data_IF_811732293792
#
_entry.id   IF_811732293792
#
_cell.length_a   1.000
_cell.length_b   1.000
_cell.length_c   1.000
_cell.angle_alpha   90.00
_cell.angle_beta   90.00
_cell.angle_gamma   90.00
#
_symmetry.space_group_name_H-M   'P 1'
#
loop_
_entity.id
_entity.type
_entity.pdbx_description
1 polymer ?
#
# COMPACT_ATOMS: atom_id res chain seq x y z
N UNK A 1 29.89 27.31 -47.70
CA UNK A 1 31.14 26.05 -48.15
C UNK A 1 31.37 25.41 -47.06
N UNK A 2 30.70 24.27 -47.31
CA UNK A 2 31.58 23.32 -46.35
C UNK A 2 31.57 23.11 -45.06
N UNK A 3 30.95 22.78 -43.91
CA UNK A 3 31.01 21.21 -43.37
C UNK A 3 32.21 21.37 -42.29
N UNK A 4 31.37 20.10 -40.99
CA UNK A 4 31.03 19.29 -40.76
C UNK A 4 30.11 19.06 -39.81
N UNK A 5 28.96 18.43 -39.81
CA UNK A 5 28.12 17.54 -38.63
C UNK A 5 29.02 16.75 -37.99
N UNK A 6 29.20 16.29 -36.92
CA UNK A 6 29.11 14.94 -35.83
C UNK A 6 28.00 14.31 -35.47
N UNK A 7 27.22 13.69 -35.81
CA UNK A 7 25.86 12.55 -35.08
C UNK A 7 26.69 11.58 -34.14
N UNK A 8 26.51 11.99 -33.25
CA UNK A 8 26.61 10.19 -32.24
C UNK A 8 25.63 9.81 -32.55
N UNK A 9 25.23 8.31 -33.21
CA UNK A 9 24.09 7.88 -33.08
C UNK A 9 24.45 6.29 -31.99
N UNK A 10 23.80 6.22 -31.15
CA UNK A 10 24.37 4.87 -29.97
C UNK A 10 23.45 3.94 -30.19
N UNK A 11 23.45 2.81 -30.77
CA UNK A 11 22.85 1.31 -31.44
C UNK A 11 23.33 0.83 -30.06
N UNK A 12 22.08 0.53 -29.68
CA UNK A 12 22.41 -1.21 -28.84
C UNK A 12 21.75 -2.11 -29.03
N UNK A 13 22.94 -2.96 -29.30
CA UNK A 13 22.22 -4.33 -29.90
C UNK A 13 22.27 -5.29 -28.69
N UNK A 14 20.90 -5.99 -28.42
CA UNK A 14 20.75 -7.03 -27.19
C UNK A 14 20.94 -8.04 -28.05
N UNK A 15 22.27 -8.65 -27.45
CA UNK A 15 22.91 -10.12 -28.09
C UNK A 15 22.41 -10.93 -26.71
N UNK A 16 22.08 -12.17 -27.18
CA UNK A 16 21.17 -13.31 -25.97
C UNK A 16 22.66 -13.93 -25.14
N UNK A 17 22.32 -15.15 -24.19
CA UNK A 17 23.51 -15.39 -23.47
C UNK A 17 24.03 -16.83 -24.72
N UNK A 18 25.05 -17.35 -24.46
CA UNK A 18 25.23 -18.81 -24.90
C UNK A 18 24.69 -19.99 -24.26
N UNK A 19 24.04 -20.98 -24.80
CA UNK A 19 24.07 -22.36 -24.37
C UNK A 19 25.17 -22.89 -23.60
N UNK A 20 25.46 -23.33 -22.70
CA UNK A 20 26.41 -24.17 -21.94
C UNK A 20 26.09 -25.50 -22.33
N UNK A 21 26.50 -26.45 -23.08
CA UNK A 21 26.93 -27.87 -23.51
C UNK A 21 28.16 -28.20 -22.45
N UNK A 22 27.53 -29.05 -21.77
CA UNK A 22 28.77 -30.10 -20.99
C UNK A 22 28.65 -32.04 -21.16
N UNK A 23 29.70 -32.11 -22.08
CA UNK A 23 30.00 -33.86 -22.27
C UNK A 23 29.22 -34.85 -21.34
N UNK A 24 29.13 -36.16 -22.15
CA UNK A 24 29.14 -37.52 -22.02
C UNK A 24 30.42 -38.03 -21.32
N UNK A 25 30.40 -38.14 -20.13
CA UNK A 25 30.86 -39.32 -19.52
C UNK A 25 30.53 -40.75 -19.34
N UNK A 26 30.53 -41.66 -19.90
CA UNK A 26 30.00 -43.23 -19.98
C UNK A 26 30.99 -43.51 -19.34
N UNK A 27 31.04 -44.80 -18.47
CA UNK A 27 31.42 -45.93 -17.61
C UNK A 27 30.61 -46.89 -16.89
N UNK A 28 30.97 -47.79 -17.47
CA UNK A 28 29.87 -48.99 -17.39
C UNK A 28 29.87 -49.20 -16.07
N UNK A 29 28.56 -49.76 -15.14
CA UNK A 29 28.79 -51.64 -14.54
C UNK A 29 26.91 -51.95 -14.51
N UNK A 30 26.82 -52.65 -15.71
CA UNK A 30 25.99 -54.24 -15.21
C UNK A 30 25.37 -54.04 -13.62
N UNK A 31 23.92 -54.40 -13.43
CA UNK A 31 23.15 -56.09 -14.21
C UNK A 31 21.54 -55.82 -13.22
N UNK A 32 21.17 -56.27 -14.64
CA UNK A 32 19.87 -57.15 -14.02
C UNK A 32 18.82 -56.67 -13.68
N UNK A 33 17.13 -56.85 -14.42
CA UNK A 33 15.55 -56.65 -14.23
C UNK A 33 15.52 -57.73 -13.59
N UNK A 34 14.44 -57.40 -12.45
CA UNK A 34 14.02 -58.50 -11.86
C UNK A 34 12.16 -58.12 -11.72
N UNK A 35 11.18 -58.61 -12.61
CA UNK A 35 9.96 -58.17 -11.81
C UNK A 35 9.18 -59.17 -10.90
N UNK A 36 8.87 -58.41 -9.60
CA UNK A 36 7.82 -58.87 -9.42
C UNK A 36 6.58 -58.40 -8.66
N UNK A 37 5.29 -58.22 -8.08
CA UNK A 37 4.48 -58.68 -7.72
C UNK A 37 3.88 -57.85 -6.03
N UNK A 38 2.23 -56.95 -6.32
CA UNK A 38 1.95 -56.43 -5.47
C UNK A 38 1.43 -57.20 -3.96
N UNK A 39 1.28 -56.66 -2.97
CA UNK A 39 1.28 -57.45 -1.57
C UNK A 39 -0.35 -57.32 -1.28
N UNK A 40 -0.42 -58.15 -0.38
CA UNK A 40 -1.86 -57.83 -0.18
C UNK A 40 -2.99 -57.78 1.23
N UNK A 41 -3.76 -57.78 1.57
CA UNK A 41 -4.78 -57.05 3.10
C UNK A 41 -4.59 -57.78 3.60
N UNK A 42 -4.69 -57.08 4.90
CA UNK A 42 -4.51 -57.62 6.17
C UNK A 42 -5.08 -56.34 7.33
N UNK A 43 -6.22 -56.48 7.73
CA UNK A 43 -6.97 -57.56 9.05
C UNK A 43 -6.93 -56.69 10.49
N UNK A 44 -7.77 -56.31 10.84
CA UNK A 44 -8.38 -55.84 12.24
C UNK A 44 -7.34 -56.10 13.69
N UNK A 45 -7.17 -55.09 14.29
CA UNK A 45 -6.93 -55.29 15.50
C UNK A 45 -7.84 -53.84 16.34
N UNK A 46 -8.66 -54.33 17.02
CA UNK A 46 -9.22 -52.81 18.14
C UNK A 46 -8.02 -52.59 19.50
N UNK A 47 -8.00 -51.41 19.28
CA UNK A 47 -7.73 -50.81 20.37
C UNK A 47 -8.27 -49.39 20.60
N UNK A 48 -9.36 -48.95 21.72
CA UNK A 48 -10.05 -48.07 22.52
C UNK A 48 -9.80 -46.68 22.29
N UNK A 49 -10.29 -45.63 21.96
CA UNK A 49 -9.77 -44.16 22.35
C UNK A 49 -10.79 -43.49 22.40
N UNK A 50 -11.66 -43.17 23.47
CA UNK A 50 -12.64 -42.38 23.67
C UNK A 50 -12.90 -40.95 23.50
N UNK A 51 -14.14 -41.20 22.69
CA UNK A 51 -14.76 -40.27 21.71
C UNK A 51 -15.99 -39.22 22.85
N UNK A 52 -15.78 -37.86 23.37
CA UNK A 52 -16.29 -37.36 24.05
C UNK A 52 -17.75 -36.62 22.75
N UNK A 53 -18.81 -37.34 22.62
CA UNK A 53 -19.84 -36.15 21.83
C UNK A 53 -19.88 -34.98 22.11
N UNK A 54 -20.33 -34.07 21.55
CA UNK A 54 -20.84 -32.99 21.40
C UNK A 54 -22.20 -32.81 21.94
N UNK A 55 -22.61 -32.30 22.84
CA UNK A 55 -23.57 -32.42 23.61
C UNK A 55 -24.28 -30.97 22.99
N UNK A 56 -25.71 -31.29 22.66
CA UNK A 56 -27.11 -30.84 22.40
C UNK A 56 -27.39 -29.33 23.08
N UNK A 57 -27.47 -28.15 22.92
CA UNK A 57 -28.03 -27.00 23.30
C UNK A 57 -29.29 -26.75 22.86
N UNK A 58 -30.44 -26.34 23.31
CA UNK A 58 -32.06 -26.39 23.06
C UNK A 58 -31.91 -24.74 22.99
N UNK A 59 -32.29 -23.60 22.82
CA UNK A 59 -32.24 -22.15 22.07
C UNK A 59 -33.39 -21.95 23.72
N UNK A 60 -33.25 -21.19 24.58
CA UNK A 60 -33.66 -20.16 24.87
C UNK A 60 -33.93 -19.30 24.71
N UNK A 61 -35.25 -18.73 24.43
CA UNK A 61 -35.79 -16.82 24.14
C UNK A 61 -35.35 -16.13 25.09
N UNK A 62 -34.48 -15.04 24.62
CA UNK A 62 -34.23 -14.15 25.35
C UNK A 62 -34.60 -13.21 24.52
N UNK A 63 -35.06 -11.68 23.96
CA UNK A 63 -35.21 -10.96 23.90
C UNK A 63 -34.12 -9.82 24.45
N UNK A 64 -33.29 -9.45 23.57
CA UNK A 64 -32.57 -8.20 24.39
C UNK A 64 -31.85 -7.52 23.37
N UNK A 65 -32.38 -6.28 22.59
CA UNK A 65 -31.69 -5.73 21.72
C UNK A 65 -30.47 -4.91 22.41
N UNK A 66 -29.40 -5.31 21.90
CA UNK A 66 -28.36 -4.62 22.04
C UNK A 66 -27.16 -4.95 20.98
N UNK A 67 -27.69 -4.97 20.02
CA UNK A 67 -26.31 -4.72 19.02
C UNK A 67 -26.00 -3.41 18.70
N UNK A 68 -24.87 -3.33 19.69
CA UNK A 68 -24.02 -1.89 19.61
C UNK A 68 -22.76 -2.64 18.59
N UNK A 69 -22.80 -2.21 17.29
CA UNK A 69 -21.93 -2.01 16.63
C UNK A 69 -20.35 -2.07 17.44
N UNK A 70 -19.97 -2.51 18.48
CA UNK A 70 -18.69 -2.46 19.82
C UNK A 70 -17.53 -1.86 19.03
N UNK A 71 -17.63 -2.72 16.79
CA UNK A 71 -16.20 -2.24 16.75
C UNK A 71 -15.87 -0.82 16.20
N UNK A 72 -17.13 -0.26 15.51
CA UNK A 72 -16.70 0.89 14.94
C UNK A 72 -17.06 2.38 16.05
N UNK A 73 -17.90 1.43 17.35
CA UNK A 73 -17.60 2.36 18.13
C UNK A 73 -16.83 2.40 19.44
N UNK A 74 -15.87 1.63 19.42
CA UNK A 74 -14.99 1.02 19.90
C UNK A 74 -13.59 2.09 19.27
N UNK A 75 -13.45 1.88 18.25
CA UNK A 75 -12.42 2.97 16.92
C UNK A 75 -13.09 4.33 17.74
N UNK A 76 -14.49 5.14 17.21
CA UNK A 76 -15.08 6.40 17.50
C UNK A 76 -14.75 6.81 18.90
N UNK A 77 -15.00 5.89 19.88
CA UNK A 77 -14.27 6.35 21.19
C UNK A 77 -13.05 6.71 21.26
N UNK A 78 -12.37 5.72 20.50
CA UNK A 78 -10.64 6.00 20.70
C UNK A 78 -10.29 7.38 20.52
N UNK A 79 -10.84 7.31 18.84
CA UNK A 79 -10.59 8.69 18.20
C UNK A 79 -11.18 9.34 19.22
N UNK A 80 -12.11 10.00 19.83
CA UNK A 80 -12.69 11.21 20.50
C UNK A 80 -12.29 11.09 21.56
N UNK A 81 -11.38 10.22 22.57
CA UNK A 81 -10.58 10.05 23.37
C UNK A 81 -9.12 10.22 23.13
N UNK A 82 -8.56 11.16 22.23
CA UNK A 82 -7.17 11.43 21.54
C UNK A 82 -8.02 12.69 22.07
N UNK A 83 -7.11 13.96 22.50
CA UNK A 83 -7.27 15.05 22.46
C UNK A 83 -6.99 15.84 21.26
N UNK A 84 -8.34 15.87 20.45
CA UNK A 84 -8.14 17.19 19.59
C UNK A 84 -7.95 18.32 20.26
N UNK A 85 -6.94 19.17 19.84
CA UNK A 85 -6.27 20.61 20.66
C UNK A 85 -7.47 21.61 20.39
N UNK A 86 -9.06 21.44 21.09
CA UNK A 86 -9.99 22.68 21.41
C UNK A 86 -9.76 21.94 22.81
N UNK A 87 -9.18 22.41 23.78
CA UNK A 87 -9.62 22.80 25.09
C UNK A 87 -10.84 23.09 25.53
N UNK A 88 -11.80 22.51 26.38
CA UNK A 88 -13.35 22.80 27.25
C UNK A 88 -12.75 22.32 28.53
N UNK A 89 -13.28 24.00 29.29
CA UNK A 89 -12.71 23.66 30.37
C UNK A 89 -13.64 23.31 31.03
N UNK A 90 -13.27 21.99 31.53
CA UNK A 90 -14.10 20.63 32.82
C UNK A 90 -13.44 20.70 33.66
N UNK A 91 -13.26 21.17 34.76
CA UNK A 91 -12.62 20.89 36.08
C UNK A 91 -13.06 19.95 36.69
N UNK A 92 -11.72 18.76 36.89
CA UNK A 92 -12.09 17.54 37.62
C UNK A 92 -10.85 17.06 38.28
N UNK A 93 -10.68 17.82 39.42
CA UNK A 93 -10.08 16.67 40.69
C UNK A 93 -9.89 15.78 40.65
N UNK A 94 -8.74 15.06 39.73
CA UNK A 94 -7.98 13.88 40.37
C UNK A 94 -6.93 13.67 39.48
N UNK A 95 -6.27 13.35 40.02
CA UNK A 95 -4.07 13.08 39.57
C UNK A 95 -4.56 12.47 38.63
N UNK A 96 -5.04 12.04 37.35
CA UNK A 96 -4.49 10.58 36.22
C UNK A 96 -3.53 11.54 35.81
N UNK A 97 -2.21 10.12 36.76
CA UNK A 97 -1.27 10.58 35.60
C UNK A 97 -0.80 10.61 34.18
N UNK A 98 -0.29 12.13 34.18
CA UNK A 98 -0.62 12.36 32.71
C UNK A 98 0.27 11.19 31.60
N UNK A 99 -0.65 10.37 30.75
CA UNK A 99 -0.34 9.97 30.06
C UNK A 99 0.76 10.51 28.49
N UNK A 100 1.74 10.13 28.15
CA UNK A 100 2.92 11.03 27.59
C UNK A 100 2.17 10.91 26.29
N UNK A 101 1.70 12.16 25.72
CA UNK A 101 1.20 11.79 24.06
C UNK A 101 2.65 12.27 23.65
N UNK A 102 2.74 11.65 21.65
CA UNK A 102 3.59 12.09 20.99
C UNK A 102 3.93 13.22 20.61
N UNK A 103 4.87 13.93 21.40
CA UNK A 103 5.57 15.47 21.01
C UNK A 103 6.74 15.50 20.10
N UNK A 104 6.42 15.70 18.96
CA UNK A 104 7.39 16.17 18.02
C UNK A 104 8.66 17.30 18.60
N UNK A 105 8.17 18.11 19.21
CA UNK A 105 8.90 19.39 20.09
C UNK A 105 9.99 18.62 20.91
N UNK A 106 9.66 17.81 21.05
CA UNK A 106 10.81 16.68 22.45
C UNK A 106 11.79 16.09 21.26
N UNK A 107 11.81 16.07 20.19
CA UNK A 107 12.76 15.39 18.81
C UNK A 107 14.10 15.66 19.28
N UNK A 108 14.93 14.03 19.86
CA UNK A 108 15.94 14.45 19.95
C UNK A 108 17.11 13.95 18.86
N UNK A 109 17.96 14.61 18.26
CA UNK A 109 18.95 14.42 16.94
C UNK A 109 20.08 13.51 17.42
N UNK A 110 20.42 12.11 16.59
CA UNK A 110 21.79 11.30 16.97
C UNK A 110 22.35 11.53 15.56
N UNK A 111 23.22 12.32 14.61
CA UNK A 111 23.25 12.05 13.72
C UNK A 111 24.81 10.67 13.33
N UNK A 112 24.10 10.57 12.16
CA UNK A 112 25.34 9.28 12.11
C UNK A 112 27.07 9.77 11.37
N UNK A 113 27.82 9.36 12.12
CA UNK A 113 29.09 9.28 11.68
C UNK A 113 29.49 8.89 10.65
N UNK A 114 28.82 7.80 9.87
CA UNK A 114 29.07 7.16 8.94
C UNK A 114 28.07 7.39 7.55
N UNK A 115 28.50 8.00 6.96
CA UNK A 115 27.01 8.88 5.95
C UNK A 115 27.30 7.57 4.97
N UNK A 116 25.93 7.08 4.57
CA UNK A 116 25.80 6.50 3.21
C UNK A 116 26.19 6.73 2.00
N UNK A 117 27.22 6.40 1.13
CA UNK A 117 26.98 6.85 -0.35
C UNK A 117 25.25 7.24 -0.80
N UNK A 118 25.22 8.22 -1.75
CA UNK A 118 23.76 8.55 -2.40
C UNK A 118 23.96 7.63 -3.49
N UNK A 119 23.38 6.16 -4.05
CA UNK A 119 23.51 5.56 -5.77
C UNK A 119 22.66 6.25 -6.11
N UNK A 120 23.30 6.28 -7.73
CA UNK A 120 22.48 6.33 -8.84
C UNK A 120 21.62 5.63 -8.72
N UNK A 121 20.44 6.07 -10.10
CA UNK A 121 18.88 5.31 -9.95
C UNK A 121 19.00 3.98 -9.99
N UNK A 122 20.11 3.70 -11.24
CA UNK A 122 20.30 2.31 -11.74
C UNK A 122 20.84 0.97 -10.75
N UNK A 123 21.63 1.54 -10.19
CA UNK A 123 22.51 0.62 -8.56
C UNK A 123 21.24 1.10 -7.77
N UNK A 124 20.61 1.76 -7.45
CA UNK A 124 19.51 1.90 -6.54
C UNK A 124 18.36 0.82 -6.66
N UNK A 125 18.22 0.31 -7.69
CA UNK A 125 16.85 0.08 -8.00
C UNK A 125 17.70 -1.62 -8.53
N UNK A 126 18.75 -2.07 -9.20
CA UNK A 126 19.21 -3.39 -9.55
C UNK A 126 19.77 -4.16 -8.17
N UNK A 127 19.72 -4.11 -7.16
CA UNK A 127 19.79 -4.71 -5.59
C UNK A 127 18.83 -5.35 -5.91
N UNK A 128 19.00 -6.49 -4.48
CA UNK A 128 17.77 -7.28 -3.66
C UNK A 128 17.68 -6.44 -2.87
N UNK A 129 17.89 -5.74 -1.83
CA UNK A 129 17.60 -5.08 -0.79
C UNK A 129 17.10 -3.56 -1.36
N UNK A 130 16.04 -2.72 -0.46
CA UNK A 130 15.91 -1.42 -0.40
C UNK A 130 16.96 -0.70 0.17
N UNK A 131 17.08 0.12 -1.08
CA UNK A 131 18.73 1.42 0.19
C UNK A 131 17.50 2.38 0.94
N UNK A 132 17.93 2.29 2.16
CA UNK A 132 17.54 3.54 2.98
C UNK A 132 18.41 4.60 3.02
N UNK A 133 17.77 5.88 3.70
CA UNK A 133 18.46 7.11 3.60
C UNK A 133 19.58 7.16 5.08
N UNK A 134 20.05 8.34 5.64
CA UNK A 134 21.04 7.81 6.94
C UNK A 134 20.42 7.59 8.21
N UNK A 135 19.65 8.17 8.28
CA UNK A 135 18.38 8.05 9.89
C UNK A 135 17.05 7.31 9.21
N UNK A 136 16.60 6.78 10.82
CA UNK A 136 14.90 7.03 10.98
C UNK A 136 14.86 7.67 12.04
N UNK A 137 13.37 7.88 12.46
CA UNK A 137 13.01 8.38 13.60
C UNK A 137 12.20 7.00 14.42
N UNK A 138 12.58 7.06 15.34
CA UNK A 138 11.63 5.95 16.30
C UNK A 138 11.42 6.56 17.83
N UNK A 139 9.98 6.43 18.20
CA UNK A 139 9.37 6.02 19.49
C UNK A 139 8.76 5.14 19.65
N UNK A 140 8.90 4.61 21.62
CA UNK A 140 8.50 3.69 21.71
C UNK A 140 7.44 4.03 22.68
N UNK A 141 6.32 3.02 22.87
CA UNK A 141 5.49 3.33 23.51
C UNK A 141 4.60 2.05 24.74
N UNK A 142 4.21 2.63 25.83
CA UNK A 142 4.26 1.31 27.16
C UNK A 142 2.94 2.27 27.95
N UNK A 143 1.95 0.73 27.76
CA UNK A 143 0.45 1.55 28.93
C UNK A 143 1.18 1.49 30.51
N UNK A 144 0.12 2.85 30.02
CA UNK A 144 0.66 3.25 31.64
C UNK A 144 1.53 4.49 31.61
N UNK A 145 2.73 4.71 30.89
CA UNK A 145 3.50 5.79 30.16
C UNK A 145 3.29 7.02 29.86
N UNK A 146 2.92 6.20 28.50
CA UNK A 146 2.31 6.71 26.89
C UNK A 146 3.45 6.84 25.88
N UNK A 147 4.31 7.70 25.23
CA UNK A 147 4.48 7.58 24.05
C UNK A 147 6.40 7.88 24.99
N UNK A 148 7.43 7.38 24.10
CA UNK A 148 9.02 8.24 24.91
C UNK A 148 9.26 9.25 23.95
N UNK A 149 9.96 10.14 24.51
CA UNK A 149 10.88 11.07 23.27
C UNK A 149 11.34 10.26 22.21
N UNK A 150 10.60 11.37 20.87
CA UNK A 150 10.83 10.54 19.75
C UNK A 150 12.59 10.74 19.50
N UNK A 151 13.45 9.93 18.84
CA UNK A 151 14.68 9.90 18.28
C UNK A 151 15.02 10.05 17.23
N UNK A 152 15.47 10.76 16.53
CA UNK A 152 16.38 10.17 14.88
C UNK A 152 17.59 9.95 15.21
N UNK A 153 17.69 9.14 14.82
CA UNK A 153 18.77 8.20 14.77
C UNK A 153 19.45 7.27 13.42
N UNK A 154 20.52 7.22 13.68
CA UNK A 154 21.06 6.64 12.46
C UNK A 154 20.34 5.31 12.01
N UNK A 155 19.83 5.26 10.91
CA UNK A 155 19.47 3.84 10.21
C UNK A 155 19.92 2.77 10.80
N UNK A 156 19.36 1.22 11.07
CA UNK A 156 19.63 -0.07 11.66
C UNK A 156 18.84 -0.64 11.74
N UNK A 157 19.23 -1.59 12.45
CA UNK A 157 18.06 -3.29 12.64
C UNK A 157 17.32 -2.84 13.86
N UNK A 158 16.22 -3.49 13.94
CA UNK A 158 15.21 -2.76 14.94
C UNK A 158 15.31 -4.90 16.07
N UNK A 159 15.86 -4.77 17.45
CA UNK A 159 15.77 -5.67 17.98
C UNK A 159 14.51 -5.85 18.50
N UNK A 160 13.82 -7.13 18.39
CA UNK A 160 12.30 -7.65 18.94
C UNK A 160 13.07 -9.00 20.10
N UNK A 161 11.75 -9.25 21.43
CA UNK A 161 11.67 -10.43 21.52
C UNK A 161 11.12 -11.13 20.73
N UNK A 162 11.62 -12.71 20.24
CA UNK A 162 10.57 -13.77 19.94
C UNK A 162 9.60 -13.42 20.14
N UNK A 163 8.57 -13.32 21.21
CA UNK A 163 7.56 -12.80 21.49
C UNK A 163 6.93 -12.05 21.56
N UNK A 164 7.56 -11.44 20.71
CA UNK A 164 6.54 -9.97 19.98
C UNK A 164 5.72 -10.09 19.44
N UNK A 165 4.67 -9.63 20.03
CA UNK A 165 3.19 -9.87 19.45
C UNK A 165 2.53 -9.75 18.01
N UNK A 166 3.70 -8.44 17.40
CA UNK A 166 3.78 -8.37 15.71
C UNK A 166 4.34 -9.49 15.19
N UNK A 167 5.24 -10.90 15.41
CA UNK A 167 5.59 -11.62 14.99
C UNK A 167 4.58 -12.71 14.75
N UNK A 168 3.47 -12.31 15.48
CA UNK A 168 2.74 -13.96 15.59
C UNK A 168 1.33 -13.52 14.82
N UNK A 169 0.97 -12.14 15.31
CA UNK A 169 -0.64 -11.35 15.34
C UNK A 169 -0.82 -10.50 14.33
N UNK A 170 0.32 -10.33 13.71
CA UNK A 170 0.08 -8.85 12.76
C UNK A 170 -0.03 -7.95 13.68
N UNK A 171 0.04 -7.87 14.79
CA UNK A 171 -0.58 -6.25 15.39
C UNK A 171 0.65 -5.27 14.58
N UNK A 172 0.49 -4.84 13.66
CA UNK A 172 1.32 -3.99 12.36
C UNK A 172 0.48 -3.34 11.44
N UNK A 173 0.66 -1.71 11.92
CA UNK A 173 0.46 -1.21 10.57
C UNK A 173 1.62 -0.24 10.09
N UNK A 174 0.95 0.71 8.89
CA UNK A 174 2.26 1.20 7.92
C UNK A 174 1.65 2.19 7.29
N UNK A 175 2.08 3.22 6.47
CA UNK A 175 1.55 4.41 6.01
C UNK A 175 2.99 3.99 4.90
N UNK A 176 2.55 4.91 3.14
CA UNK A 176 3.30 5.04 2.22
C UNK A 176 2.77 6.51 1.38
N UNK A 177 3.85 7.48 1.22
CA UNK A 177 4.20 8.72 0.91
C UNK A 177 5.68 8.67 0.89
N UNK A 178 5.84 9.89 0.17
CA UNK A 178 6.63 10.59 -0.99
C UNK A 178 7.11 11.63 -0.71
N UNK A 179 8.32 11.96 -0.91
CA UNK A 179 8.68 13.59 -0.93
C UNK A 179 9.53 13.30 -2.35
N UNK A 180 8.97 14.74 -3.04
CA UNK A 180 9.51 14.82 -3.92
C UNK A 180 10.35 16.49 -4.05
N UNK A 181 11.47 16.41 -4.96
CA UNK A 181 12.61 17.31 -5.31
C UNK A 181 11.62 17.97 -6.45
N UNK A 182 11.22 19.46 -6.03
CA UNK A 182 10.67 20.42 -7.16
C UNK A 182 11.10 20.65 -8.55
N UNK A 183 11.21 21.22 -9.38
CA UNK A 183 11.84 21.61 -10.37
C UNK A 183 11.65 22.97 -9.86
N UNK A 184 11.29 23.24 -9.08
CA UNK A 184 11.83 24.97 -8.46
C UNK A 184 12.84 24.75 -7.64
N UNK A 185 13.19 23.40 -7.59
CA UNK A 185 14.13 23.42 -6.27
C UNK A 185 13.88 23.09 -5.21
N UNK A 186 12.24 23.22 -4.86
CA UNK A 186 11.66 22.80 -3.28
C UNK A 186 12.27 21.41 -2.97
N UNK A 187 12.06 20.83 -1.56
CA UNK A 187 11.96 19.42 -1.05
C UNK A 187 10.12 19.70 -1.13
N UNK A 188 9.40 18.52 -1.61
CA UNK A 188 8.01 18.68 -0.77
C UNK A 188 7.43 17.30 -0.51
N UNK A 189 6.32 17.45 0.29
CA UNK A 189 5.52 15.65 0.78
C UNK A 189 4.31 16.26 0.24
N UNK A 190 3.37 15.24 -0.46
CA UNK A 190 2.04 15.66 -0.98
C UNK A 190 0.74 14.89 -0.04
N UNK A 191 0.10 15.77 0.13
CA UNK A 191 -0.63 15.77 2.01
C UNK A 191 -0.30 14.69 2.61
N UNK A 192 0.80 15.19 3.07
CA UNK A 192 0.97 14.11 4.56
C UNK A 192 0.06 13.96 5.79
N UNK A 193 -0.86 15.08 5.46
CA UNK A 193 -2.12 14.86 6.50
C UNK A 193 -2.69 13.92 6.33
N UNK A 194 -3.29 12.91 5.23
CA UNK A 194 -4.22 12.35 4.76
C UNK A 194 -3.66 10.34 5.39
N UNK A 195 -2.28 10.64 5.29
CA UNK A 195 -1.62 9.80 5.32
C UNK A 195 -1.51 9.73 7.13
N UNK A 196 -0.97 10.65 7.64
CA UNK A 196 -1.36 10.62 8.92
C UNK A 196 -2.45 10.21 9.65
N UNK A 197 -3.55 11.14 9.45
CA UNK A 197 -4.86 10.53 9.53
C UNK A 197 -4.64 9.21 9.96
N UNK A 198 -5.01 8.08 8.26
CA UNK A 198 -5.12 7.56 8.15
C UNK A 198 -4.40 6.05 9.18
N UNK A 199 -3.03 6.45 9.02
CA UNK A 199 -2.53 5.63 10.23
C UNK A 199 -2.83 5.76 11.09
N UNK A 200 -3.20 6.23 11.97
CA UNK A 200 -3.92 6.86 13.18
C UNK A 200 -5.32 5.97 13.23
N UNK A 201 -6.08 5.94 12.20
CA UNK A 201 -6.89 4.86 11.78
C UNK A 201 -6.94 3.42 12.07
N UNK A 202 -5.68 3.33 11.39
CA UNK A 202 -4.96 1.54 11.19
C UNK A 202 -4.89 1.60 12.64
N UNK A 203 -3.75 2.11 13.48
CA UNK A 203 -3.49 2.04 14.48
C UNK A 203 -4.21 1.10 15.44
N UNK A 204 -5.34 2.28 15.56
CA UNK A 204 -6.49 2.07 16.68
C UNK A 204 -7.55 0.92 16.01
N UNK A 205 -7.68 0.51 15.03
CA UNK A 205 -8.33 -0.70 14.26
C UNK A 205 -7.66 -1.77 14.89
N UNK A 206 -5.90 -1.81 15.10
CA UNK A 206 -5.34 -3.42 15.57
C UNK A 206 -5.26 -2.99 17.10
N UNK A 207 -5.68 -2.21 17.91
CA UNK A 207 -5.80 -1.66 19.19
C UNK A 207 -3.72 -1.78 19.17
N UNK A 208 -3.48 -0.91 18.84
CA UNK A 208 -2.15 -0.55 18.65
C UNK A 208 -2.30 1.37 19.50
N UNK A 209 -1.47 2.07 19.82
CA UNK A 209 -1.44 2.94 21.17
C UNK A 209 -2.03 4.58 19.75
N UNK A 210 -3.29 5.40 19.90
CA UNK A 210 -2.89 6.82 19.33
C UNK A 210 -2.22 7.49 19.32
N UNK A 211 -2.43 8.32 18.78
CA UNK A 211 -1.36 9.68 18.52
C UNK A 211 -1.93 11.05 17.78
N UNK A 212 -1.71 11.75 17.98
CA UNK A 212 -2.14 13.47 17.25
C UNK A 212 -1.49 12.90 16.07
N UNK A 213 -2.29 13.17 14.80
CA UNK A 213 -1.90 13.07 13.41
C UNK A 213 -0.41 14.29 13.23
N UNK A 214 -1.14 15.06 13.66
CA UNK A 214 -0.28 16.69 13.19
C UNK A 214 1.32 16.18 13.76
N UNK A 215 2.20 15.60 14.62
CA UNK A 215 2.57 15.06 15.56
C UNK A 215 3.79 14.25 14.88
N UNK A 216 3.28 13.21 13.94
CA UNK A 216 3.30 12.39 13.27
C UNK A 216 4.02 12.87 11.90
N UNK A 217 3.27 14.15 11.36
CA UNK A 217 3.56 15.08 10.17
C UNK A 217 4.73 15.99 10.08
N UNK A 218 4.93 16.58 11.66
CA UNK A 218 6.02 17.34 12.05
C UNK A 218 7.18 15.86 12.19
N UNK A 219 7.34 14.71 12.58
CA UNK A 219 8.63 13.83 12.85
C UNK A 219 8.42 13.30 11.38
N UNK A 220 7.98 13.08 10.32
CA UNK A 220 8.16 12.90 9.15
C UNK A 220 8.95 14.34 8.33
N UNK A 221 8.63 15.12 8.38
CA UNK A 221 9.35 16.85 7.83
C UNK A 221 10.57 16.59 8.38
N UNK A 222 11.01 16.33 10.16
CA UNK A 222 12.02 16.70 10.53
C UNK A 222 13.13 15.62 10.40
N UNK A 223 12.77 14.03 9.88
CA UNK A 223 13.22 13.44 9.08
C UNK A 223 13.85 13.91 7.46
N UNK A 224 12.69 14.34 7.06
CA UNK A 224 13.48 15.08 5.56
C UNK A 224 14.10 16.24 5.81
N UNK A 225 13.76 16.98 6.80
CA UNK A 225 14.69 18.45 6.48
C UNK A 225 16.10 17.74 6.90
N UNK A 226 16.43 16.71 7.73
CA UNK A 226 18.10 16.08 7.87
C UNK A 226 18.26 15.33 6.21
N UNK A 227 17.88 14.34 5.77
CA UNK A 227 18.03 13.67 5.20
C UNK A 227 18.26 14.52 3.58
N UNK A 228 16.87 15.25 3.37
CA UNK A 228 16.32 15.45 1.79
C UNK A 228 17.33 16.08 1.43
N UNK A 229 18.18 17.06 1.87
CA UNK A 229 19.16 18.12 1.02
C UNK A 229 20.15 17.13 0.28
N UNK A 230 20.86 15.37 0.98
CA UNK A 230 22.00 15.11 0.80
C UNK A 230 21.09 13.85 -0.42
N UNK A 231 20.05 13.75 -0.05
CA UNK A 231 19.19 12.50 -0.57
C UNK A 231 18.52 12.51 -1.88
N UNK A 232 18.69 14.07 -1.90
CA UNK A 232 17.47 14.48 -2.99
C UNK A 232 18.16 16.17 -3.29
N UNK A 233 19.16 16.15 -4.00
CA UNK A 233 19.89 17.44 -4.38
C UNK A 233 19.51 18.29 -5.39
N UNK A 234 19.19 19.82 -4.90
CA UNK A 234 18.67 20.60 -5.77
C UNK A 234 19.21 20.36 -7.08
N UNK A 235 20.35 20.04 -7.83
CA UNK A 235 20.61 19.98 -8.38
C UNK A 235 20.11 18.87 -9.72
N UNK A 236 19.49 17.85 -8.84
CA UNK A 236 18.49 16.41 -9.79
C UNK A 236 16.98 16.52 -9.29
N UNK A 237 16.33 17.80 -10.05
CA UNK A 237 14.82 18.31 -9.89
C UNK A 237 14.60 16.89 -10.72
N UNK A 238 13.16 16.57 -10.02
CA UNK A 238 11.91 15.84 -10.82
C UNK A 238 12.56 14.19 -9.67
N UNK A 239 13.10 13.99 -9.02
CA UNK A 239 13.48 12.74 -8.06
C UNK A 239 12.50 12.73 -7.22
N UNK A 240 12.44 11.84 -6.13
CA UNK A 240 11.34 11.17 -5.07
C UNK A 240 12.55 10.29 -4.34
N UNK A 241 11.87 10.62 -3.50
CA UNK A 241 12.10 9.31 -2.36
C UNK A 241 10.75 8.65 -1.78
N UNK A 242 10.60 7.63 -0.73
CA UNK A 242 9.33 6.68 -0.46
C UNK A 242 9.88 6.97 0.94
N UNK A 243 8.82 7.40 1.50
CA UNK A 243 8.53 7.12 3.21
C UNK A 243 8.17 6.60 4.15
N UNK A 244 8.18 5.65 4.87
CA UNK A 244 7.64 4.55 5.48
C UNK A 244 7.36 4.56 6.85
N UNK A 245 6.27 5.27 6.96
CA UNK A 245 5.75 5.13 8.53
C UNK A 245 5.40 3.85 9.37
N UNK A 246 5.87 3.40 10.08
CA UNK A 246 5.31 2.10 10.84
C UNK A 246 5.24 2.00 12.35
N UNK A 247 4.18 1.22 12.46
CA UNK A 247 3.76 1.35 14.03
C UNK A 247 3.74 -0.64 14.17
N UNK A 248 4.07 -1.20 15.37
CA UNK A 248 4.23 -2.51 15.59
C UNK A 248 4.12 -2.69 17.02
N UNK A 249 3.23 -3.92 17.28
CA UNK A 249 3.09 -4.39 18.76
C UNK A 249 4.57 -4.65 19.30
N UNK A 250 5.21 -4.68 20.70
CA UNK A 250 6.25 -4.89 20.72
C UNK A 250 6.19 -5.96 22.00
N UNK A 251 5.22 -6.11 22.40
CA UNK A 251 5.41 -6.70 24.27
C UNK A 251 5.43 -8.26 23.38
N UNK A 252 6.33 -8.26 24.73
CA UNK A 252 6.91 -9.55 24.29
C UNK A 252 6.09 -10.93 25.14
N UNK A 253 4.98 -11.12 24.57
CA UNK A 253 3.76 -12.23 24.70
C UNK A 253 3.04 -12.57 23.67
N UNK A 254 2.97 -13.89 23.72
CA UNK A 254 2.46 -14.92 23.24
C UNK A 254 0.92 -15.03 23.49
N UNK A 255 0.36 -14.40 24.73
CA UNK A 255 -1.80 -14.06 25.09
C UNK A 255 -1.73 -13.41 24.14
N UNK A 256 -3.26 -13.46 22.82
CA UNK A 256 -4.04 -13.03 21.83
C UNK A 256 -4.33 -11.52 23.34
N UNK A 257 -4.10 -10.38 23.35
CA UNK A 257 -4.33 -9.25 24.01
C UNK A 257 -4.08 -7.75 23.18
N UNK A 258 -4.67 -6.98 23.58
CA UNK A 258 -4.03 -5.51 23.12
C UNK A 258 -2.58 -5.36 23.83
N UNK A 259 -1.94 -5.00 22.95
CA UNK A 259 -0.55 -4.96 23.00
C UNK A 259 0.25 -3.77 24.16
N UNK A 260 0.42 -4.12 25.09
CA UNK A 260 0.74 -3.21 26.53
C UNK A 260 2.15 -2.30 26.11
N UNK A 261 2.82 -2.95 24.61
CA UNK A 261 4.26 -1.94 24.36
C UNK A 261 4.13 -1.77 22.76
N UNK A 262 4.50 -1.02 22.29
CA UNK A 262 4.66 -0.49 20.95
C UNK A 262 5.61 0.10 20.48
N UNK A 263 6.15 0.31 19.34
CA UNK A 263 7.11 0.92 18.70
C UNK A 263 6.08 1.61 17.30
N UNK A 264 6.83 3.07 17.13
CA UNK A 264 6.50 3.64 15.83
C UNK A 264 7.69 4.33 15.50
N UNK A 265 7.95 3.95 14.16
CA UNK A 265 9.46 4.46 13.30
C UNK A 265 9.05 4.64 12.27
N UNK A 266 10.11 5.28 11.55
CA UNK A 266 9.81 6.03 10.24
C UNK A 266 11.15 5.92 9.39
N UNK A 267 11.38 5.35 7.90
CA UNK A 267 12.26 5.40 7.36
C UNK A 267 12.02 5.86 5.76
N UNK A 268 13.44 6.40 5.49
CA UNK A 268 13.10 7.01 3.85
C UNK A 268 14.34 5.89 3.23
N UNK A 269 13.66 5.65 1.91
CA UNK A 269 13.91 4.87 1.15
C UNK A 269 13.81 5.11 -0.26
N UNK A 270 14.88 4.41 -1.45
CA UNK A 270 15.18 4.61 -2.54
C UNK A 270 14.03 3.50 -3.15
N UNK A 271 12.96 3.86 -3.71
CA UNK A 271 11.87 3.39 -4.36
C UNK A 271 12.30 3.23 -5.90
N UNK A 272 12.08 2.18 -6.36
CA UNK A 272 12.51 2.16 -8.75
C UNK A 272 11.45 3.06 -8.65
N UNK A 273 11.57 3.61 -9.49
CA UNK A 273 10.58 4.66 -10.69
C UNK A 273 9.60 3.72 -11.29
N UNK A 274 8.75 3.35 -10.70
CA UNK A 274 7.33 2.46 -11.21
C UNK A 274 7.18 3.02 -12.06
N UNK A 275 7.64 4.18 -13.51
CA UNK A 275 6.77 4.31 -14.58
C UNK A 275 5.34 3.44 -15.08
N UNK A 276 4.38 4.12 -15.67
CA UNK A 276 3.66 3.37 -16.00
C UNK A 276 4.24 2.08 -17.36
N UNK A 277 3.97 0.72 -17.20
CA UNK A 277 4.68 -0.60 -18.02
C UNK A 277 3.98 0.20 -19.90
N UNK A 278 5.09 -0.48 -20.31
CA UNK A 278 5.00 0.77 -21.75
C UNK A 278 3.76 -0.97 -22.50
N UNK A 279 2.56 0.44 -22.98
CA UNK A 279 1.62 0.03 -23.27
C UNK A 279 0.32 -0.74 -21.88
N UNK A 280 0.64 -0.07 -20.96
CA UNK A 280 -0.45 -0.01 -20.01
C UNK A 280 -0.45 -1.64 -19.13
N UNK A 281 -0.75 -1.43 -18.02
CA UNK A 281 -0.86 -2.64 -17.05
C UNK A 281 -1.62 -3.14 -17.44
N UNK A 282 -1.65 -4.68 -17.24
CA UNK A 282 -2.70 -5.62 -17.75
C UNK A 282 -2.85 -6.15 -16.16
N UNK A 283 -4.12 -6.43 -16.53
CA UNK A 283 -4.90 -7.15 -14.52
C UNK A 283 -5.39 -8.00 -15.09
N UNK A 284 -5.18 -9.14 -14.03
CA UNK A 284 -6.13 -10.60 -13.99
C UNK A 284 -6.90 -10.29 -12.76
N UNK A 285 -8.69 -10.92 -12.96
CA UNK A 285 -9.21 -10.44 -12.17
C UNK A 285 -8.91 -11.62 -11.39
N UNK A 286 -9.35 -11.67 -9.57
CA UNK A 286 -8.91 -12.13 -8.66
C UNK A 286 -9.74 -13.76 -8.93
N UNK A 287 -8.86 -15.16 -8.29
CA UNK A 287 -9.46 -15.98 -7.96
C UNK A 287 -10.80 -16.11 -7.69
N UNK A 288 -11.77 -17.47 -7.93
CA UNK A 288 -12.95 -17.42 -7.65
C UNK A 288 -12.87 -17.67 -5.76
N UNK A 289 -12.16 -18.29 -5.77
CA UNK A 289 -11.90 -18.71 -4.00
C UNK A 289 -10.80 -17.60 -3.26
N UNK A 290 -10.59 -16.49 -3.80
CA UNK A 290 -9.84 -15.69 -3.20
C UNK A 290 -10.33 -13.94 -3.01
N UNK A 291 -10.63 -13.49 -2.43
CA UNK A 291 -11.03 -12.39 -1.58
C UNK A 291 -9.44 -11.14 -1.17
N UNK A 292 -9.73 -9.98 -1.64
CA UNK A 292 -8.64 -9.23 -0.79
C UNK A 292 -8.96 -8.91 0.74
N UNK A 293 -10.32 -8.77 0.82
CA UNK A 293 -11.05 -7.89 1.91
C UNK A 293 -12.69 -8.19 1.69
N UNK A 294 -13.25 -8.13 2.90
CA UNK A 294 -14.56 -8.31 3.20
C UNK A 294 -15.17 -7.45 3.90
N UNK A 295 -16.32 -6.79 3.52
CA UNK A 295 -17.59 -6.32 4.34
C UNK A 295 -17.34 -6.53 6.18
N UNK A 296 -17.12 -5.73 7.24
CA UNK A 296 -16.90 -6.19 8.53
C UNK A 296 -15.31 -6.61 8.46
N UNK A 297 -14.67 -6.78 8.02
CA UNK A 297 -13.34 -6.98 7.97
C UNK A 297 -12.35 -5.86 8.13
N UNK A 298 -11.33 -5.38 7.67
CA UNK A 298 -10.30 -4.37 8.04
C UNK A 298 -9.49 -3.82 6.73
N UNK A 299 -10.41 -4.15 5.44
CA UNK A 299 -9.73 -4.16 4.38
C UNK A 299 -9.74 -2.54 3.83
N UNK A 300 -10.28 -1.71 4.68
CA UNK A 300 -10.10 -0.16 4.92
C UNK A 300 -8.76 0.36 5.54
N UNK A 301 -8.30 -0.27 6.51
CA UNK A 301 -7.38 -0.53 7.48
C UNK A 301 -5.84 -0.45 6.61
N UNK A 302 -4.66 0.22 6.92
CA UNK A 302 -3.40 -0.40 6.08
C UNK A 302 -2.55 -0.90 6.77
N UNK A 303 -2.91 -2.27 6.92
CA UNK A 303 -2.63 -3.39 8.38
C UNK A 303 -1.71 -4.26 7.21
N UNK A 304 -0.68 -4.79 7.95
CA UNK A 304 0.27 -5.97 7.37
C UNK A 304 -0.74 -6.91 6.94
N UNK A 305 -1.96 -7.75 7.93
CA UNK A 305 -2.29 -8.31 7.17
C UNK A 305 -3.26 -8.58 6.29
N UNK A 306 -3.52 -7.81 5.35
CA UNK A 306 -3.83 -7.16 4.35
C UNK A 306 -3.29 -7.61 3.05
N UNK A 307 -1.78 -7.52 3.11
CA UNK A 307 -0.89 -7.73 1.98
C UNK A 307 -0.28 -9.06 1.83
N UNK A 308 0.15 -9.98 3.12
CA UNK A 308 1.01 -11.30 3.07
C UNK A 308 0.13 -12.51 2.23
N UNK A 309 -1.43 -12.53 2.32
CA UNK A 309 -2.00 -13.60 2.00
C UNK A 309 -2.76 -13.15 0.16
N UNK A 310 -2.39 -11.67 -0.01
CA UNK A 310 -2.47 -11.52 -1.59
C UNK A 310 -1.57 -11.89 -2.64
N UNK A 311 -0.26 -12.38 -1.65
CA UNK A 311 1.10 -12.34 -3.12
C UNK A 311 1.10 -13.82 -3.16
N UNK A 312 0.42 -14.83 -3.27
CA UNK A 312 -0.03 -16.18 -3.89
C UNK A 312 -0.37 -15.82 -5.35
N UNK A 313 -1.74 -15.11 -5.19
CA UNK A 313 -1.91 -14.51 -6.55
C UNK A 313 -1.21 -13.81 -6.87
N UNK A 314 -0.80 -12.90 -6.35
CA UNK A 314 0.59 -11.93 -6.60
C UNK A 314 0.94 -12.40 -8.18
N UNK A 315 2.04 -13.16 -7.46
CA UNK A 315 3.01 -13.79 -8.10
C UNK A 315 2.30 -15.03 -9.05
N UNK A 316 1.12 -15.78 -8.99
CA UNK A 316 0.22 -16.66 -10.34
C UNK A 316 0.12 -15.59 -11.53
N UNK A 317 -0.40 -14.12 -10.76
CA UNK A 317 -0.86 -13.38 -12.12
C UNK A 317 0.48 -13.04 -12.92
N UNK A 318 1.37 -12.72 -12.28
CA UNK A 318 3.08 -11.98 -12.51
C UNK A 318 3.30 -13.42 -13.87
N UNK A 319 3.17 -14.39 -13.42
CA UNK A 319 3.79 -15.24 -14.25
C UNK A 319 2.88 -15.75 -15.04
N UNK A 320 1.60 -15.61 -15.43
CA UNK A 320 1.11 -14.92 -16.61
C UNK A 320 1.32 -14.16 -17.72
N UNK A 321 2.24 -13.01 -17.09
CA UNK A 321 2.16 -11.51 -17.90
C UNK A 321 1.28 -10.92 -17.31
N UNK A 322 1.13 -10.70 -16.53
CA UNK A 322 0.03 -9.47 -15.79
C UNK A 322 0.40 -9.01 -14.75
N UNK A 323 0.49 -7.87 -14.42
CA UNK A 323 1.15 -6.62 -13.76
C UNK A 323 0.96 -7.00 -11.98
N UNK A 324 -0.89 -6.76 -12.27
CA UNK A 324 -1.38 -6.68 -10.82
C UNK A 324 -2.92 -7.81 -11.21
N UNK A 325 -3.39 -7.85 -10.09
CA UNK A 325 -4.91 -8.32 -9.85
C UNK A 325 -5.73 -7.91 -9.52
N UNK A 326 -7.27 -7.50 -10.41
CA UNK A 326 -8.16 -6.22 -9.94
C UNK A 326 -9.03 -7.49 -9.23
N UNK A 327 -9.36 -7.29 -8.12
CA UNK A 327 -9.97 -8.09 -6.72
C UNK A 327 -11.17 -7.67 -7.08
N UNK A 328 -11.62 -9.07 -7.09
CA UNK A 328 -13.60 -9.38 -7.37
C UNK A 328 -14.18 -9.32 -5.43
N UNK A 329 -15.14 -8.97 -5.20
CA UNK A 329 -16.08 -9.12 -4.49
C UNK A 329 -17.25 -9.20 -4.34
N UNK A 330 -17.86 -10.48 -3.52
CA UNK A 330 -19.09 -10.75 -3.28
C UNK A 330 -19.88 -11.68 -4.61
N UNK A 331 -21.08 -12.38 -4.59
CA UNK A 331 -21.69 -13.17 -5.77
C UNK A 331 -21.45 -12.49 -7.32
N UNK A 332 -21.86 -10.81 -6.89
CA UNK A 332 -21.94 -10.23 -8.17
C UNK A 332 -20.95 -9.93 -8.33
N UNK A 333 -19.75 -9.87 -7.97
CA UNK A 333 -18.20 -9.92 -8.44
C UNK A 333 -18.04 -8.32 -8.47
N UNK A 334 -18.43 -7.70 -7.91
CA UNK A 334 -17.98 -6.04 -7.50
C UNK A 334 -16.26 -5.91 -7.49
N UNK A 335 -15.95 -4.83 -8.95
CA UNK A 335 -14.74 -4.43 -8.99
C UNK A 335 -14.18 -3.34 -7.57
N UNK A 336 -13.67 -3.81 -7.48
CA UNK A 336 -12.81 -3.50 -5.79
C UNK A 336 -11.28 -2.56 -5.69
N UNK A 337 -9.94 -3.17 -5.93
CA UNK A 337 -8.67 -2.49 -6.25
C UNK A 337 -8.06 -3.21 -7.28
N UNK A 338 -7.18 -3.02 -7.85
CA UNK A 338 -6.09 -2.93 -8.55
C UNK A 338 -4.53 -3.44 -7.98
N UNK A 339 -4.62 -4.67 -7.73
CA UNK A 339 -3.57 -4.58 -6.35
C UNK A 339 -3.65 -4.20 -4.99
N UNK A 340 -2.84 -3.02 -5.13
CA UNK A 340 -2.65 -2.39 -3.43
C UNK A 340 -3.39 -0.81 -3.90
N UNK A 341 -3.79 -1.02 -4.91
CA UNK A 341 -4.32 0.85 -5.44
C UNK A 341 -5.65 0.44 -5.97
N UNK A 342 -6.26 1.50 -5.52
CA UNK A 342 -7.53 1.87 -6.26
C UNK A 342 -8.10 1.87 -7.49
N UNK A 343 -9.11 1.26 -8.18
CA UNK A 343 -9.34 1.04 -9.36
C UNK A 343 -10.45 2.01 -10.09
N UNK A 344 -10.69 2.77 -10.89
CA UNK A 344 -11.28 3.50 -11.49
C UNK A 344 -11.09 3.02 -13.34
N UNK A 345 -12.63 3.11 -13.49
CA UNK A 345 -12.60 3.37 -15.36
C UNK A 345 -13.32 4.55 -15.12
N UNK A 346 -13.37 4.96 -17.00
CA UNK A 346 -13.63 5.41 -17.97
C UNK A 346 -14.38 5.26 -18.74
N UNK A 347 -15.79 5.78 -19.13
CA UNK A 347 -17.27 5.31 -19.68
C UNK A 347 -17.76 6.08 -20.28
N UNK A 348 -19.03 5.38 -21.45
CA UNK A 348 -19.92 6.18 -21.39
C UNK A 348 -20.96 5.65 -21.10
N UNK A 349 -21.94 5.95 -20.34
CA UNK A 349 -23.02 5.95 -19.26
C UNK A 349 -23.94 4.99 -20.45
N UNK A 350 -24.35 4.26 -19.91
CA UNK A 350 -25.51 3.68 -20.96
C UNK A 350 -26.74 4.60 -21.22
N UNK A 351 -27.58 4.65 -20.19
CA UNK A 351 -28.60 5.74 -20.16
C UNK A 351 -28.72 6.65 -20.58
N UNK A 352 -27.47 7.44 -20.49
CA UNK A 352 -27.37 9.08 -20.66
C UNK A 352 -26.24 9.57 -21.34
N UNK A 353 -25.78 8.42 -22.13
CA UNK A 353 -24.51 8.42 -23.25
C UNK A 353 -23.43 9.82 -22.58
N UNK A 354 -23.51 10.54 -21.64
CA UNK A 354 -22.29 11.26 -21.52
C UNK A 354 -21.36 10.16 -20.34
N UNK A 355 -19.91 11.25 -20.35
CA UNK A 355 -18.60 9.96 -20.20
C UNK A 355 -18.90 10.29 -18.28
N UNK A 356 -18.46 8.93 -17.46
CA UNK A 356 -18.39 8.87 -16.26
C UNK A 356 -17.33 8.48 -16.31
N UNK A 357 -16.29 8.93 -14.82
CA UNK A 357 -15.43 8.59 -14.47
C UNK A 357 -15.90 7.88 -12.81
N UNK A 358 -15.64 6.22 -13.21
CA UNK A 358 -16.20 5.63 -11.63
C UNK A 358 -15.55 4.96 -11.12
N UNK A 359 -15.46 4.43 -9.54
CA UNK A 359 -14.58 3.94 -8.55
C UNK A 359 -15.46 3.18 -7.54
N UNK A 360 -15.04 2.60 -6.33
CA UNK A 360 -15.88 1.72 -5.90
C UNK A 360 -15.92 2.76 -4.64
N UNK A 361 -16.96 2.88 -3.98
CA UNK A 361 -17.33 3.27 -2.65
C UNK A 361 -16.61 3.11 -1.68
N UNK A 362 -17.16 4.09 -0.24
CA UNK A 362 -16.12 3.54 1.05
C UNK A 362 -17.21 3.30 1.81
N UNK A 363 -18.09 3.49 2.09
CA UNK A 363 -19.39 3.58 2.97
C UNK A 363 -19.15 2.06 3.42
N UNK A 364 -18.98 0.81 2.88
CA UNK A 364 -18.79 -0.59 3.87
C UNK A 364 -17.80 -1.37 3.70
N UNK A 365 -16.43 -0.18 4.01
CA UNK A 365 -15.08 -0.75 4.86
C UNK A 365 -14.85 -1.12 4.13
N UNK A 366 -14.94 -1.73 2.93
CA UNK A 366 -14.25 -3.08 2.18
C UNK A 366 -12.99 -2.10 1.75
N UNK A 367 -12.84 -1.29 0.96
CA UNK A 367 -11.96 -0.39 0.05
C UNK A 367 -10.54 0.50 0.85
N UNK A 368 -9.63 0.85 0.44
CA UNK A 368 -8.85 1.61 1.19
C UNK A 368 -8.80 2.87 0.82
N UNK A 369 -9.29 4.14 1.54
CA UNK A 369 -9.29 5.14 1.14
C UNK A 369 -7.95 5.77 0.88
N UNK A 370 -7.45 5.21 -0.17
CA UNK A 370 -5.72 6.23 -0.81
C UNK A 370 -6.20 7.32 -0.92
N UNK A 371 -4.92 8.07 -0.91
CA UNK A 371 -4.65 9.52 -0.80
C UNK A 371 -4.63 10.19 -2.07
N UNK A 372 -4.27 9.17 -3.09
CA UNK A 372 -3.96 9.57 -4.73
C UNK A 372 -5.64 9.53 -4.94
N UNK A 373 -6.40 8.27 -4.68
CA UNK A 373 -7.89 8.45 -5.06
C UNK A 373 -8.94 9.73 -4.58
N UNK A 374 -8.54 9.88 -3.40
CA UNK A 374 -9.29 11.43 -2.89
C UNK A 374 -8.76 12.62 -3.47
N UNK A 375 -7.60 12.54 -4.04
CA UNK A 375 -6.68 13.59 -4.77
C UNK A 375 -7.54 13.54 -6.49
N UNK A 376 -7.52 12.48 -7.08
CA UNK A 376 -8.29 12.28 -8.56
C UNK A 376 -9.56 12.71 -8.32
N UNK A 377 -10.64 12.22 -7.36
CA UNK A 377 -12.03 12.57 -7.63
C UNK A 377 -12.19 14.28 -6.57
N UNK A 378 -11.30 14.86 -6.01
CA UNK A 378 -11.57 16.25 -5.49
C UNK A 378 -11.06 16.95 -7.07
N UNK A 379 -9.78 16.10 -7.53
CA UNK A 379 -9.38 17.20 -8.72
C UNK A 379 -10.56 17.27 -10.26
N UNK A 380 -11.11 15.88 -10.23
CA UNK A 380 -12.21 15.47 -11.24
C UNK A 380 -13.06 16.20 -11.02
N UNK A 381 -13.73 16.15 -10.29
CA UNK A 381 -14.94 16.84 -9.65
C UNK A 381 -14.43 18.81 -9.85
N UNK A 382 -13.59 19.07 -9.35
CA UNK A 382 -13.06 20.68 -9.56
C UNK A 382 -13.00 20.95 -10.75
N UNK A 383 -11.89 20.20 -11.89
CA UNK A 383 -11.83 20.05 -13.32
C UNK A 383 -12.58 20.14 -14.49
N UNK A 384 -13.46 18.81 -14.04
CA UNK A 384 -13.90 18.17 -15.35
C UNK A 384 -15.95 18.11 -14.91
N UNK A 385 -15.80 18.24 -13.65
CA UNK A 385 -17.51 18.05 -13.28
C UNK A 385 -18.49 18.59 -13.97
N UNK A 386 -18.25 19.75 -14.71
CA UNK A 386 -18.82 20.10 -15.93
C UNK A 386 -19.83 19.42 -17.24
N UNK A 387 -18.35 18.42 -17.77
CA UNK A 387 -18.30 17.49 -18.26
C UNK A 387 -18.40 16.14 -18.48
N UNK A 388 -17.73 15.60 -17.14
CA UNK A 388 -17.72 14.33 -16.79
C UNK A 388 -18.71 13.78 -15.30
N UNK A 389 -19.42 12.70 -15.12
CA UNK A 389 -19.62 12.32 -14.22
C UNK A 389 -18.65 11.66 -13.02
N UNK A 390 -18.59 12.20 -11.84
CA UNK A 390 -18.21 11.60 -11.09
C UNK A 390 -18.48 10.71 -10.02
N UNK A 391 -17.99 9.28 -10.40
CA UNK A 391 -19.36 8.50 -9.55
C UNK A 391 -18.18 7.57 -8.40
N UNK A 392 -19.13 7.72 -7.48
CA UNK A 392 -18.65 7.00 -6.32
C UNK A 392 -19.49 5.63 -5.94
N UNK A 393 -19.26 4.27 -6.36
CA UNK A 393 -20.78 3.58 -6.65
C UNK A 393 -20.45 1.77 -6.91
N UNK A 394 -20.82 1.04 -6.01
CA UNK A 394 -20.30 -0.53 -6.67
C UNK A 394 -21.07 -0.58 -8.51
N UNK A 395 -20.10 -0.94 -8.98
CA UNK A 395 -20.45 -2.30 -9.97
C UNK A 395 -19.12 -3.00 -10.43
N UNK A 396 -19.87 -4.06 -11.36
CA UNK A 396 -19.50 -5.37 -11.34
C UNK A 396 -18.17 -5.22 -12.59
N UNK A 397 -17.79 -6.95 -12.58
CA UNK A 397 -16.96 -7.03 -13.73
C UNK A 397 -17.37 -6.97 -14.70
N UNK A 398 -19.10 -7.76 -14.49
CA UNK A 398 -20.38 -8.13 -15.98
C UNK A 398 -20.62 -6.49 -16.52
N UNK A 399 -20.69 -5.25 -15.68
CA UNK A 399 -21.30 -4.08 -16.26
C UNK A 399 -20.17 -3.86 -17.13
N UNK A 400 -18.32 -4.07 -16.83
CA UNK A 400 -17.18 -3.41 -17.22
C UNK A 400 -17.40 -4.14 -18.73
N UNK A 401 -17.63 -5.44 -19.01
CA UNK A 401 -17.90 -6.35 -19.93
C UNK A 401 -18.73 -6.07 -20.93
N UNK A 402 -19.90 -5.62 -20.45
CA UNK A 402 -21.26 -5.75 -21.43
C UNK A 402 -20.70 -3.76 -21.83
N UNK A 403 -19.91 -3.00 -20.64
CA UNK A 403 -19.56 -1.55 -21.92
C UNK A 403 -18.76 -2.26 -22.43
N UNK A 404 -18.17 -2.83 -22.68
CA UNK A 404 -16.54 -3.38 -23.95
C UNK A 404 -17.15 -3.69 -24.75
N UNK A 405 -18.26 -4.67 -25.12
CA UNK A 405 -19.20 -5.25 -26.23
C UNK A 405 -20.29 -4.20 -26.78
N UNK A 406 -20.26 -3.18 -26.25
CA UNK A 406 -21.24 -2.33 -26.53
C UNK A 406 -20.34 -0.98 -26.91
N UNK A 407 -18.18 -0.75 -26.78
CA UNK A 407 -18.27 -0.04 -27.28
C UNK A 407 -17.74 1.46 -26.42
N UNK A 408 -18.95 1.06 -25.39
CA UNK A 408 -18.52 2.24 -24.22
C UNK A 408 -17.43 2.58 -23.63
N UNK A 409 -16.50 1.38 -23.20
CA UNK A 409 -15.29 1.91 -22.15
C UNK A 409 -14.17 2.96 -23.22
N UNK A 410 -14.20 3.80 -22.12
CA UNK A 410 -12.84 5.03 -23.06
C UNK A 410 -11.83 4.82 -22.47
N UNK A 411 -11.41 4.68 -21.34
CA UNK A 411 -10.14 4.04 -20.70
C UNK A 411 -10.04 3.74 -19.04
N UNK A 412 -9.24 3.07 -18.41
CA UNK A 412 -9.28 2.79 -17.22
C UNK A 412 -7.71 3.11 -16.68
N UNK A 413 -7.51 3.48 -14.90
CA UNK A 413 -6.28 3.15 -14.06
C UNK A 413 -6.25 3.06 -13.30
N UNK A 414 -5.17 2.68 -12.61
CA UNK A 414 -5.17 2.55 -10.95
C UNK A 414 -4.54 3.73 -10.58
N UNK A 415 -4.84 3.94 -9.34
CA UNK A 415 -4.30 5.47 -8.36
C UNK A 415 -3.97 4.77 -7.04
N UNK A 416 -2.63 5.12 -6.62
CA UNK A 416 -2.15 4.96 -5.31
C UNK A 416 -0.43 5.11 -5.37
N UNK A 417 -0.04 5.53 -4.66
CA UNK A 417 1.74 6.27 -4.18
C UNK A 417 2.39 5.33 -4.77
N UNK A 418 2.54 4.37 -4.87
CA UNK A 418 3.80 3.43 -5.72
C UNK A 418 3.48 4.11 -7.22
N UNK A 419 2.02 3.72 -7.85
CA UNK A 419 2.73 3.94 -9.74
C UNK A 419 1.98 5.37 -9.99
N UNK A 420 1.64 5.98 -8.55
CA UNK A 420 0.87 7.32 -8.90
C UNK A 420 -0.59 7.14 -9.71
N UNK A 421 -0.77 7.32 -11.05
CA UNK A 421 -1.91 6.93 -11.96
C UNK A 421 -1.55 6.40 -13.03
N UNK A 422 -1.29 5.30 -12.88
CA UNK A 422 -1.61 3.86 -14.38
C UNK A 422 -2.39 3.38 -14.98
N UNK A 423 -2.05 3.78 -16.41
CA UNK A 423 -3.20 3.32 -17.42
C UNK A 423 -3.63 1.69 -17.59
N UNK A 424 -4.49 1.59 -17.18
CA UNK A 424 -4.50 -0.18 -17.28
C UNK A 424 -5.08 -0.32 -18.85
N UNK A 425 -4.66 -1.22 -19.74
CA UNK A 425 -4.62 -1.32 -20.84
C UNK A 425 -5.49 -2.60 -20.98
N UNK A 426 -5.26 -3.66 -20.52
CA UNK A 426 -6.89 -4.76 -20.82
C UNK A 426 -6.63 -5.57 -19.07
N UNK A 427 -8.14 -6.30 -19.08
CA UNK A 427 -8.15 -6.87 -17.76
C UNK A 427 -8.51 -8.19 -18.31
N UNK A 428 -8.17 -9.20 -17.86
CA UNK A 428 -8.60 -10.75 -18.18
C UNK A 428 -9.39 -11.06 -17.09
N UNK A 429 -10.18 -11.32 -17.52
CA UNK A 429 -11.52 -12.15 -17.16
C UNK A 429 -12.13 -13.14 -17.20
N UNK A 430 -11.85 -14.38 -16.58
CA UNK A 430 -12.54 -15.73 -17.10
C UNK A 430 -12.38 -16.15 -18.70
N UNK A 431 -11.15 -16.25 -19.04
CA UNK A 431 -10.88 -16.59 -20.32
C UNK A 431 -10.95 -15.62 -21.66
N UNK A 432 -11.77 -14.25 -21.25
CA UNK A 432 -11.67 -12.84 -21.83
C UNK A 432 -11.16 -12.12 -21.77
N UNK A 433 -10.60 -11.31 -22.50
CA UNK A 433 -9.94 -10.15 -22.36
C UNK A 433 -11.00 -8.83 -23.07
N UNK A 434 -10.20 -8.11 -21.82
CA UNK A 434 -11.30 -6.51 -21.95
C UNK A 434 -10.31 -5.44 -22.30
N UNK A 435 -10.51 -5.31 -23.36
CA UNK A 435 -9.45 -3.99 -23.88
C UNK A 435 -9.77 -2.70 -23.45
N UNK A 436 -8.91 -1.93 -22.92
CA UNK A 436 -9.08 -0.75 -22.53
C UNK A 436 -8.84 0.38 -23.36
N UNK A 437 -9.14 1.60 -24.10
CA UNK A 437 -8.78 2.31 -24.60
C UNK A 437 -7.30 3.07 -23.82
N UNK A 438 -6.25 3.49 -24.83
CA UNK A 438 -5.29 4.03 -24.71
C UNK A 438 -4.97 5.00 -25.72
N UNK A 439 -4.21 6.03 -25.39
CA UNK A 439 -3.67 6.84 -26.06
C UNK A 439 -2.30 6.65 -27.23
N UNK A 440 -2.09 7.58 -27.95
CA UNK A 440 -1.18 7.09 -28.82
C UNK A 440 -0.15 6.14 -28.43
N UNK A 441 0.66 5.38 -28.85
CA UNK A 441 2.09 4.61 -28.65
C UNK A 441 1.81 3.47 -27.64
N UNK A 442 0.64 3.70 -27.16
CA UNK A 442 0.37 2.99 -25.76
C UNK A 442 0.64 3.61 -24.59
N UNK A 443 0.57 4.88 -24.46
CA UNK A 443 0.61 5.68 -23.23
C UNK A 443 -1.47 5.48 -23.03
N UNK A 444 -1.19 6.33 -21.18
CA UNK A 444 -2.58 5.93 -21.12
C UNK A 444 -3.50 7.09 -21.74
N UNK A 445 -4.45 7.20 -21.35
CA UNK A 445 -6.08 7.99 -22.55
C UNK A 445 -5.45 9.15 -21.99
N UNK A 446 -6.37 9.93 -22.45
CA UNK A 446 -6.54 11.77 -22.26
C UNK A 446 -7.48 11.81 -20.44
N UNK A 447 -8.03 11.25 -19.87
CA UNK A 447 -8.36 11.56 -18.43
C UNK A 447 -7.30 10.92 -17.55
N UNK A 448 -6.85 9.77 -17.85
CA UNK A 448 -5.47 9.44 -16.98
C UNK A 448 -4.51 10.18 -17.21
N UNK A 449 -3.99 10.85 -18.14
CA UNK A 449 -2.76 11.43 -18.80
C UNK A 449 -2.82 12.85 -17.97
N UNK A 450 -4.41 13.88 -18.48
CA UNK A 450 -4.78 15.08 -17.35
C UNK A 450 -4.11 14.79 -16.04
N UNK A 451 -5.09 13.69 -15.19
CA UNK A 451 -5.45 14.26 -13.54
C UNK A 451 -3.42 13.38 -13.52
N UNK A 452 -2.74 12.11 -14.35
CA UNK A 452 -1.71 12.33 -13.36
C UNK A 452 -0.67 13.53 -14.05
N UNK A 453 -1.03 14.93 -14.82
CA UNK A 453 -0.12 15.72 -14.65
C UNK A 453 -0.54 16.73 -14.07
N UNK A 454 -1.71 16.88 -13.60
CA UNK A 454 -2.52 18.09 -12.42
C UNK A 454 -1.75 17.32 -11.46
N UNK A 455 -1.84 16.47 -10.63
CA UNK A 455 -1.00 15.77 -9.62
C UNK A 455 0.19 16.02 -9.32
N UNK A 456 1.14 15.39 -10.48
CA UNK A 456 2.44 15.68 -11.28
C UNK A 456 2.74 17.31 -10.90
N UNK A 457 2.17 18.13 -11.23
CA UNK A 457 2.30 19.64 -11.36
C UNK A 457 2.53 20.24 -9.89
N UNK A 458 1.64 19.62 -8.69
CA UNK A 458 1.40 19.66 -7.57
C UNK A 458 2.53 19.23 -6.69
N UNK A 459 3.03 18.18 -7.33
CA UNK A 459 4.48 17.84 -6.16
C UNK A 459 5.03 18.42 -6.41
N UNK A 460 5.83 18.05 -7.86
CA UNK A 460 6.80 18.98 -8.23
C UNK A 460 6.95 20.56 -8.69
N UNK A 461 6.07 21.14 -7.62
CA UNK A 461 6.24 22.34 -7.98
C UNK A 461 5.48 23.38 -9.31
N UNK A 462 4.79 22.43 -10.47
CA UNK A 462 4.43 23.16 -11.56
C UNK A 462 3.09 24.36 -11.26
N UNK A 463 2.25 23.49 -10.06
CA UNK A 463 1.32 24.70 -9.41
C UNK A 463 1.23 24.32 -8.10
N UNK A 464 1.06 25.96 -7.58
CA UNK A 464 2.09 25.91 -6.40
C UNK A 464 -0.19 25.31 -5.66
N UNK A 465 -0.16 24.44 -4.66
CA UNK A 465 -1.06 24.20 -4.32
C UNK A 465 -1.23 23.70 -2.21
N UNK A 466 -1.50 23.71 -1.42
CA UNK A 466 -1.65 23.84 -0.68
C UNK A 466 -1.32 21.97 -0.19
N UNK A 467 -1.37 21.38 -1.08
CA UNK A 467 -1.64 19.77 -1.24
C UNK A 467 0.09 19.50 -0.89
N UNK A 468 1.23 19.99 -1.46
CA UNK A 468 2.08 19.83 -1.80
C UNK A 468 2.70 20.71 -0.76
N UNK A 469 3.31 20.43 0.77
CA UNK A 469 3.83 20.98 1.61
C UNK A 469 5.36 20.89 1.89
N UNK A 470 5.65 22.22 1.66
CA UNK A 470 7.05 22.37 1.25
C UNK A 470 7.94 22.17 2.92
N UNK A 471 9.38 21.27 3.27
CA UNK A 471 10.13 21.19 3.99
C UNK A 471 10.96 21.77 4.06
N UNK A 472 11.45 22.47 5.20
CA UNK A 472 12.21 23.59 5.26
C UNK A 472 13.67 22.50 5.37
N UNK A 473 14.52 22.94 4.71
CA UNK A 473 15.79 22.04 4.93
C UNK A 473 16.84 22.70 5.82
N UNK A 474 18.03 21.36 6.22
CA UNK A 474 18.74 21.78 7.62
C UNK A 474 20.38 21.90 6.22
N UNK A 475 20.62 22.93 6.96
CA UNK A 475 22.01 23.37 5.75
C UNK A 475 23.26 22.79 6.54
#
# INVERSE_FOLDING_TARGET
MTSKQSKYIVQTHLAAPPSRDIQDISTSRRRTFTTYSTPPPRSSHTHTHTAMAPGTISPGLHHGNQDVDLTSSAIEHKLDAIPNGKATNGSANGSKSAYQELDASKLTYTRTQNPRQVPDLGSANAGSETIATDHMVAATWKAGAGWSTPELKPYGPISLMPTASVLHYATECFEGLKVFRGFDGALRLFRPDRNCERMLMSSTRIALPGFPPAELEKLIIALMAVDGPKWLPRDRPGSFLYIRPTMIGTQPQLGVQAPSEAMLYIICTFMPVMDSPAGGMKLHTSPEDMVRAWVGGFGYAKLGANYGPSLLATVEARNRGYGQILWLYGKEQYCTEAGASNFFVVWKNKETGRTEIITAPLDDRLILDGVTRRSVLELARNRLGDDVDIVERRYTIDEVMEAHDEGRIVESFAAGTAYFICPISLIHHRGKDVNMGMGSDGQGGEYTLKIKQWVRDIMYGGEQHEWGVVVQEEH
#
